data_IF_271687540075
#
_entry.id   IF_271687540075
#
_cell.length_a   1.000
_cell.length_b   1.000
_cell.length_c   1.000
_cell.angle_alpha   90.00
_cell.angle_beta   90.00
_cell.angle_gamma   90.00
#
_symmetry.space_group_name_H-M   'P 1'
#
loop_
_entity.id
_entity.type
_entity.pdbx_description
1 polymer ?
#
# COMPACT_ATOMS: atom_id res chain seq x y z
N UNK A 1 22.55 24.35 8.89
CA UNK A 1 22.03 23.63 10.02
C UNK A 1 20.61 24.49 10.36
N UNK A 2 19.89 23.56 10.71
CA UNK A 2 18.59 23.54 11.12
C UNK A 2 18.47 23.99 12.70
N UNK A 3 19.05 24.93 12.77
CA UNK A 3 19.02 25.22 14.66
C UNK A 3 17.28 25.53 14.86
N UNK A 4 16.78 25.74 13.69
CA UNK A 4 15.20 25.98 14.31
C UNK A 4 14.28 24.94 14.14
N UNK A 5 15.19 23.86 13.63
CA UNK A 5 14.29 22.32 14.03
C UNK A 5 13.93 22.37 15.97
N UNK A 6 12.51 22.06 16.11
CA UNK A 6 11.95 21.87 17.32
C UNK A 6 12.16 20.35 17.64
N UNK A 7 12.46 20.11 19.07
CA UNK A 7 12.55 19.03 19.68
C UNK A 7 11.41 18.81 20.51
N UNK A 8 10.84 17.44 19.85
CA UNK A 8 9.78 17.66 20.12
C UNK A 8 9.60 15.98 21.00
N UNK A 9 9.00 15.21 22.07
CA UNK A 9 9.03 14.31 23.02
C UNK A 9 8.55 13.29 22.26
N UNK A 10 8.86 11.68 22.75
CA UNK A 10 7.60 10.76 21.67
C UNK A 10 7.95 9.66 23.28
N UNK A 11 6.32 9.69 22.92
CA UNK A 11 6.20 8.89 24.61
C UNK A 11 6.05 7.62 24.34
N UNK A 12 6.41 7.39 23.38
CA UNK A 12 6.35 5.51 23.07
C UNK A 12 7.94 4.96 23.18
N UNK A 13 8.89 6.11 22.85
CA UNK A 13 10.05 5.45 23.51
C UNK A 13 10.77 6.13 24.36
N UNK A 14 10.30 7.76 24.78
CA UNK A 14 10.90 7.93 25.86
C UNK A 14 11.90 9.00 25.56
N UNK A 15 11.97 9.43 24.38
CA UNK A 15 13.44 10.33 23.97
C UNK A 15 12.91 11.28 23.40
N UNK A 16 13.72 12.70 23.32
CA UNK A 16 13.34 13.63 22.51
C UNK A 16 13.95 13.86 21.31
N UNK A 17 13.37 13.81 19.99
CA UNK A 17 13.91 14.16 18.87
C UNK A 17 13.09 15.09 17.86
N UNK A 18 14.16 15.71 16.76
CA UNK A 18 13.73 16.34 16.00
C UNK A 18 12.05 16.64 15.25
N UNK A 19 11.46 17.31 15.50
CA UNK A 19 9.93 17.26 14.40
C UNK A 19 9.51 16.43 13.53
N UNK A 20 11.27 16.79 12.30
CA UNK A 20 11.22 16.46 11.69
C UNK A 20 11.12 14.41 11.24
N UNK A 21 12.21 13.99 12.47
CA UNK A 21 12.21 12.47 13.18
C UNK A 21 10.48 12.10 13.26
N UNK A 22 10.54 12.55 14.14
CA UNK A 22 9.03 12.10 14.80
C UNK A 22 7.95 12.04 13.51
N UNK A 23 7.98 13.18 12.85
CA UNK A 23 7.14 12.80 12.02
C UNK A 23 7.21 11.67 10.83
N UNK A 24 8.40 11.40 10.46
CA UNK A 24 8.87 10.12 9.69
C UNK A 24 8.63 9.14 10.28
N UNK A 25 8.72 9.20 11.63
CA UNK A 25 8.63 7.77 12.56
C UNK A 25 7.16 7.71 12.75
N UNK A 26 6.45 8.37 12.45
CA UNK A 26 4.84 8.33 12.84
C UNK A 26 4.61 7.68 11.92
N UNK A 27 4.77 8.60 10.41
CA UNK A 27 4.30 8.10 9.17
C UNK A 27 4.88 6.35 9.07
N UNK A 28 5.43 6.02 9.38
CA UNK A 28 6.18 4.25 9.14
C UNK A 28 5.50 3.68 10.40
N UNK A 29 5.32 3.81 11.36
CA UNK A 29 4.41 3.33 12.31
C UNK A 29 2.49 3.24 12.18
N UNK A 30 2.54 4.14 11.42
CA UNK A 30 0.78 4.21 10.81
C UNK A 30 1.21 3.72 9.48
N UNK A 31 1.58 3.75 8.79
CA UNK A 31 1.86 2.91 7.28
C UNK A 31 0.84 1.54 7.36
N UNK A 32 -0.23 1.46 6.93
CA UNK A 32 -0.41 0.05 7.08
C UNK A 32 -0.22 -0.86 6.36
N UNK A 33 -0.43 -2.24 6.71
CA UNK A 33 0.49 -3.42 6.67
C UNK A 33 -0.45 -3.70 5.61
N UNK A 34 -0.26 -4.03 4.50
CA UNK A 34 -1.36 -4.97 3.44
C UNK A 34 -0.77 -6.56 3.14
N UNK A 35 -1.07 -6.94 3.12
CA UNK A 35 -1.01 -8.74 2.79
C UNK A 35 -0.92 -9.35 1.60
N UNK A 36 -0.57 -9.68 0.93
CA UNK A 36 -1.59 -10.55 -0.22
C UNK A 36 -2.38 -12.04 0.30
N UNK A 37 -3.01 -12.75 -0.81
CA UNK A 37 -3.50 -13.92 -0.53
C UNK A 37 -3.29 -15.04 0.03
N UNK A 38 -1.36 -15.08 0.06
CA UNK A 38 -0.37 -15.69 0.56
C UNK A 38 0.36 -14.93 1.27
N UNK A 39 -0.50 -14.36 2.23
CA UNK A 39 0.37 -13.30 3.09
C UNK A 39 1.18 -12.62 3.32
N UNK A 40 2.15 -12.00 1.82
CA UNK A 40 3.01 -11.25 1.39
C UNK A 40 3.08 -10.00 1.74
N UNK A 41 3.97 -9.17 2.71
CA UNK A 41 3.30 -7.78 2.45
C UNK A 41 3.86 -7.48 0.99
N UNK A 42 2.52 -6.45 0.86
CA UNK A 42 2.85 -5.56 -0.40
C UNK A 42 3.18 -4.14 -0.51
N UNK A 43 3.94 -3.75 -1.34
CA UNK A 43 4.52 -2.45 -1.16
C UNK A 43 3.90 -1.67 -2.63
N UNK A 44 4.73 -0.33 -2.31
CA UNK A 44 3.98 0.61 -3.60
C UNK A 44 4.95 -0.11 -5.03
N UNK A 45 4.49 0.00 -5.87
CA UNK A 45 5.58 -0.46 -7.20
C UNK A 45 5.55 -1.97 -7.41
N UNK A 46 4.82 -2.99 -5.99
CA UNK A 46 5.38 -4.04 -6.79
C UNK A 46 4.42 -4.77 -7.40
N UNK A 47 4.89 -6.10 -7.74
CA UNK A 47 3.64 -6.59 -8.76
C UNK A 47 3.23 -7.76 -8.25
N UNK A 48 1.93 -8.17 -8.83
CA UNK A 48 0.70 -9.10 -8.15
C UNK A 48 0.57 -9.86 -9.13
N UNK A 49 -0.40 -10.84 -8.94
CA UNK A 49 -0.84 -11.96 -9.73
C UNK A 49 -2.53 -12.33 -9.54
N UNK A 50 -3.72 -12.04 -9.91
CA UNK A 50 -4.78 -12.10 -9.82
C UNK A 50 -4.88 -13.86 -9.19
N UNK A 51 -5.46 -14.24 -8.40
CA UNK A 51 -5.63 -16.06 -7.71
C UNK A 51 -7.22 -16.16 -7.96
N UNK A 52 -8.02 -15.36 -8.75
CA UNK A 52 -9.77 -15.45 -9.25
C UNK A 52 -9.66 -14.52 -10.20
N UNK A 53 -10.74 -14.84 -10.93
CA UNK A 53 -11.59 -13.92 -11.95
C UNK A 53 -12.42 -13.12 -11.17
N UNK A 54 -11.76 -11.73 -11.63
CA UNK A 54 -12.73 -10.56 -10.75
C UNK A 54 -13.45 -9.83 -12.09
N UNK A 55 -14.88 -9.49 -11.90
CA UNK A 55 -15.30 -8.53 -12.21
C UNK A 55 -15.34 -6.85 -11.97
N UNK A 56 -14.51 -6.39 -12.93
CA UNK A 56 -14.57 -4.20 -12.41
C UNK A 56 -15.46 -4.18 -13.26
N UNK A 57 -16.32 -3.71 -11.92
CA UNK A 57 -17.72 -2.91 -12.47
C UNK A 57 -17.48 -1.30 -12.69
N UNK A 58 -17.57 -0.94 -13.48
CA UNK A 58 -17.62 0.86 -14.65
C UNK A 58 -16.57 0.09 -15.72
N UNK A 59 -15.98 -0.47 -15.46
CA UNK A 59 -14.84 -0.51 -16.70
C UNK A 59 -15.31 -1.73 -17.61
N UNK A 60 -16.35 -2.73 -17.35
CA UNK A 60 -17.04 -3.42 -17.96
C UNK A 60 -16.25 -4.31 -18.44
N UNK A 61 -15.30 -4.77 -17.75
CA UNK A 61 -13.97 -5.86 -18.06
C UNK A 61 -14.64 -6.87 -17.02
N UNK A 62 -13.89 -8.31 -17.34
CA UNK A 62 -13.39 -9.54 -16.37
C UNK A 62 -11.91 -9.28 -16.44
N UNK A 63 -11.19 -9.44 -14.97
CA UNK A 63 -9.57 -9.49 -15.04
C UNK A 63 -9.88 -11.25 -14.66
N UNK A 64 -9.26 -12.17 -15.64
CA UNK A 64 -9.49 -13.62 -15.01
C UNK A 64 -8.23 -13.89 -14.18
N UNK A 65 -8.02 -14.86 -13.56
CA UNK A 65 -7.11 -15.47 -12.82
C UNK A 65 -5.78 -15.58 -13.68
N UNK A 66 -5.01 -15.43 -13.00
CA UNK A 66 -3.19 -14.70 -13.84
C UNK A 66 -2.79 -13.83 -13.94
N UNK A 67 -3.73 -12.74 -14.09
CA UNK A 67 -3.50 -11.62 -15.03
C UNK A 67 -2.58 -11.08 -13.71
N UNK A 68 -1.40 -10.39 -14.99
CA UNK A 68 -0.61 -9.72 -13.93
C UNK A 68 -0.50 -8.07 -14.15
N UNK A 69 -0.91 -7.63 -12.93
CA UNK A 69 -0.46 -6.25 -12.31
C UNK A 69 0.95 -5.81 -12.26
N UNK A 70 1.08 -4.93 -13.27
CA UNK A 70 2.61 -4.52 -13.34
C UNK A 70 2.99 -3.61 -11.78
N UNK A 71 2.06 -3.21 -11.69
CA UNK A 71 2.47 -1.98 -10.40
C UNK A 71 1.31 -1.83 -9.73
N UNK A 72 1.62 -1.21 -8.04
CA UNK A 72 0.09 -1.37 -7.59
C UNK A 72 0.77 -0.09 -6.50
N UNK A 73 -0.44 0.60 -5.48
CA UNK A 73 -0.08 1.56 -4.68
C UNK A 73 -1.01 1.15 -3.65
N UNK A 74 -0.30 1.54 -2.06
CA UNK A 74 -1.48 1.17 -1.41
C UNK A 74 -2.08 2.15 -1.13
N UNK A 75 -3.43 1.96 -0.68
CA UNK A 75 -4.52 3.40 -0.22
C UNK A 75 -4.59 3.48 0.64
N UNK A 76 -3.90 3.36 1.66
CA UNK A 76 -4.06 3.66 3.47
C UNK A 76 -5.25 2.60 3.64
N UNK A 77 -6.04 1.41 3.15
CA UNK A 77 -6.82 0.80 3.38
C UNK A 77 -6.07 -0.58 3.63
N UNK A 78 -5.73 -1.31 4.55
CA UNK A 78 -5.42 -2.81 4.93
C UNK A 78 -5.96 -3.72 3.97
N UNK A 79 -6.97 -3.79 3.46
CA UNK A 79 -7.47 -4.50 2.69
C UNK A 79 -7.30 -4.58 0.86
N UNK A 80 -7.54 -2.90 0.83
CA UNK A 80 -7.70 -2.65 -0.58
C UNK A 80 -6.04 -1.87 -1.01
N UNK A 81 -5.82 -2.13 -2.25
CA UNK A 81 -4.76 -2.13 -2.62
C UNK A 81 -5.19 -0.84 -4.53
N UNK A 82 -4.55 -0.49 -4.82
CA UNK A 82 -5.06 0.55 -5.96
C UNK A 82 -3.83 -0.04 -7.39
N UNK A 83 -4.50 -1.31 -8.39
CA UNK A 83 -3.78 -1.56 -9.36
C UNK A 83 -3.48 -0.85 -10.46
N UNK A 84 -2.34 -0.30 -10.59
CA UNK A 84 -2.30 -0.09 -12.32
C UNK A 84 -2.30 -1.28 -13.67
N UNK A 85 -3.69 -1.17 -14.41
CA UNK A 85 -3.86 -1.98 -15.42
C UNK A 85 -3.93 -1.10 -16.68
N UNK A 86 -3.37 -1.44 -17.34
CA UNK A 86 -3.76 -0.78 -19.20
C UNK A 86 -5.34 -0.80 -19.34
N UNK A 87 -5.78 0.22 -20.23
CA UNK A 87 -7.11 0.81 -20.39
C UNK A 87 -8.22 0.63 -19.09
N UNK A 88 -7.49 0.57 -17.81
CA UNK A 88 -8.69 0.79 -16.26
C UNK A 88 -8.27 1.85 -15.66
N UNK A 89 -8.61 2.86 -15.50
CA UNK A 89 -8.13 3.84 -14.26
C UNK A 89 -8.45 3.52 -13.26
N UNK A 90 -8.65 3.46 -12.07
CA UNK A 90 -8.71 3.75 -10.66
C UNK A 90 -8.92 2.75 -10.71
N UNK A 91 -8.85 1.26 -11.27
CA UNK A 91 -8.94 -0.07 -10.41
C UNK A 91 -7.91 -0.17 -9.06
N UNK A 92 -9.13 -0.49 -8.17
CA UNK A 92 -8.49 -0.79 -6.90
C UNK A 92 -9.31 -2.28 -6.91
N UNK A 93 -8.52 -3.16 -6.39
CA UNK A 93 -8.65 -4.92 -5.74
C UNK A 93 -8.61 -4.90 -4.31
N UNK A 94 -9.18 -5.78 -3.62
CA UNK A 94 -8.62 -6.61 -2.41
C UNK A 94 -7.42 -6.78 -2.70
N UNK A 95 -6.42 -6.89 -1.49
CA UNK A 95 -5.33 -7.83 -1.40
C UNK A 95 -5.46 -9.44 -1.20
N UNK A 96 -6.56 -9.65 -0.44
CA UNK A 96 -7.03 -11.19 -0.57
C UNK A 96 -7.10 -11.51 -2.02
N UNK A 97 -7.53 -10.96 -2.97
CA UNK A 97 -7.11 -11.80 -4.36
C UNK A 97 -6.24 -11.63 -5.25
N UNK A 98 -5.07 -11.46 -4.82
CA UNK A 98 -3.96 -11.20 -5.24
C UNK A 98 -2.79 -12.18 -4.91
N UNK A 99 -1.96 -12.39 -5.66
CA UNK A 99 -0.68 -12.97 -4.83
C UNK A 99 0.73 -11.81 -5.59
N UNK A 100 1.35 -11.71 -4.52
CA UNK A 100 2.70 -11.31 -4.58
C UNK A 100 3.58 -12.37 -5.61
N UNK A 101 4.13 -11.36 -6.96
CA UNK A 101 5.19 -12.55 -7.68
C UNK A 101 6.38 -12.46 -7.41
#
# INVERSE_FOLDING_TARGET
MSADEDYVYDEDSGEWMPASELAAKQAAANRVEVRDAVGNVLSDGDQVTLIKDLDVKGAGQTLKQGTLIKSIRLTGDQQEIDCKYPGIKGLVLRAEFVKKR
#
